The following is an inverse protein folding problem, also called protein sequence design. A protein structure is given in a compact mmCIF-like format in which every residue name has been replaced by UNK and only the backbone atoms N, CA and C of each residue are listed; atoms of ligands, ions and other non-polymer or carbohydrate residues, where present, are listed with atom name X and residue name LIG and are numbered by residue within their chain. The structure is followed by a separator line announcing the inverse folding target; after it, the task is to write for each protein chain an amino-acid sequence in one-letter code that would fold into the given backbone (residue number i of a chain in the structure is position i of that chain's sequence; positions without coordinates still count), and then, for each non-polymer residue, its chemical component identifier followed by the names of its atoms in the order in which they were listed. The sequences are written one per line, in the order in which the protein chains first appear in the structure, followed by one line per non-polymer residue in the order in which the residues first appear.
data_IF_928318952526
#
_entry.id   IF_928318952526
#
_cell.length_a   1.000
_cell.length_b   1.000
_cell.length_c   1.000
_cell.angle_alpha   90.00
_cell.angle_beta   90.00
_cell.angle_gamma   90.00
#
_symmetry.space_group_name_H-M   'P 1'
#
loop_
_entity.id
_entity.type
_entity.pdbx_description
1 polymer ?
#
# COMPACT_ATOMS: atom_id res chain seq x y z
N UNK A 1 12.61 15.63 1.51
CA UNK A 1 12.18 14.74 0.61
C UNK A 1 13.54 14.11 -0.46
N UNK A 2 13.46 12.56 -0.33
CA UNK A 2 14.51 12.11 -0.93
C UNK A 2 13.86 11.77 -2.64
N UNK A 3 14.97 11.74 -3.50
CA UNK A 3 14.66 12.00 -4.82
C UNK A 3 13.35 11.18 -5.17
N UNK A 4 13.50 9.93 -4.71
CA UNK A 4 12.60 8.56 -5.19
C UNK A 4 11.44 9.21 -4.62
N UNK A 5 10.76 9.73 -3.19
CA UNK A 5 9.97 10.11 -2.44
C UNK A 5 9.19 11.38 -4.22
N UNK A 6 9.70 12.40 -4.68
CA UNK A 6 9.73 13.17 -5.42
C UNK A 6 9.01 12.76 -6.61
N UNK A 7 9.76 11.65 -6.89
CA UNK A 7 9.65 10.67 -8.09
C UNK A 7 8.20 10.17 -8.04
N UNK A 8 8.02 9.60 -7.17
CA UNK A 8 6.81 8.99 -6.71
C UNK A 8 5.10 9.90 -6.91
N UNK A 9 5.67 11.04 -6.05
CA UNK A 9 4.63 11.94 -6.30
C UNK A 9 4.55 12.72 -7.73
N UNK A 10 5.69 12.59 -8.63
CA UNK A 10 5.36 13.07 -10.15
C UNK A 10 4.84 12.30 -11.00
N UNK A 11 4.62 10.88 -10.22
CA UNK A 11 3.95 9.47 -10.92
C UNK A 11 2.95 10.07 -11.30
N UNK A 12 1.88 10.03 -9.88
CA UNK A 12 0.58 10.66 -10.04
C UNK A 12 0.34 12.11 -10.14
N UNK A 13 0.78 12.92 -11.13
CA UNK A 13 0.59 13.81 -11.27
C UNK A 13 0.57 14.44 -13.22
N UNK A 14 -0.74 14.53 -12.98
CA UNK A 14 -1.30 14.92 -15.02
C UNK A 14 -0.06 15.63 -15.34
N UNK A 15 0.81 16.84 -14.80
CA UNK A 15 1.56 17.45 -15.76
C UNK A 15 3.27 16.72 -15.97
N UNK A 16 3.03 15.38 -15.31
CA UNK A 16 4.06 14.49 -16.16
C UNK A 16 4.70 14.57 -17.64
N UNK A 17 6.07 14.50 -18.28
CA UNK A 17 6.18 14.42 -19.05
C UNK A 17 7.64 13.15 -19.26
N UNK A 18 7.38 12.53 -20.22
CA UNK A 18 8.84 12.60 -20.35
C UNK A 18 9.68 12.71 -21.18
N UNK A 19 11.22 12.62 -20.85
CA UNK A 19 12.26 13.17 -21.73
C UNK A 19 13.30 12.56 -21.41
N UNK A 20 13.89 12.85 -22.52
CA UNK A 20 15.55 11.66 -22.65
C UNK A 20 16.53 11.63 -20.86
N UNK A 21 16.15 12.69 -20.41
CA UNK A 21 16.57 12.64 -19.01
C UNK A 21 15.90 11.97 -17.83
N UNK A 22 14.55 11.35 -18.18
CA UNK A 22 13.73 11.08 -17.41
C UNK A 22 12.18 12.02 -17.12
N UNK A 23 11.76 11.44 -15.97
CA UNK A 23 10.35 11.77 -15.70
C UNK A 23 10.86 13.71 -15.57
N UNK A 24 10.11 14.41 -16.04
CA UNK A 24 10.23 16.15 -15.95
C UNK A 24 8.99 16.29 -15.94
N UNK A 25 8.64 17.59 -15.25
CA UNK A 25 7.41 18.27 -15.05
C UNK A 25 6.94 19.50 -16.24
N UNK A 26 5.78 19.20 -16.69
CA UNK A 26 5.41 19.86 -18.20
C UNK A 26 5.25 21.04 -18.21
N UNK A 27 5.55 21.74 -17.00
CA UNK A 27 5.12 23.59 -16.72
C UNK A 27 6.57 23.94 -16.69
N UNK A 28 8.09 23.38 -16.30
CA UNK A 28 8.92 23.78 -16.03
C UNK A 28 9.88 22.92 -16.77
N UNK A 29 9.46 22.26 -17.53
CA UNK A 29 10.50 21.35 -18.58
C UNK A 29 11.56 20.85 -18.02
N UNK A 30 11.62 21.15 -16.77
CA UNK A 30 12.70 20.40 -16.29
C UNK A 30 12.61 19.62 -14.53
N UNK A 31 13.53 19.10 -14.05
CA UNK A 31 13.61 17.74 -13.09
C UNK A 31 12.79 18.25 -11.72
N UNK A 32 11.95 18.00 -11.31
CA UNK A 32 11.24 18.58 -9.58
C UNK A 32 12.07 19.25 -8.71
N UNK A 33 12.07 20.48 -9.11
CA UNK A 33 12.57 21.50 -8.05
C UNK A 33 11.56 21.15 -6.18
N UNK A 34 11.08 20.83 -6.42
CA UNK A 34 9.87 20.75 -4.91
C UNK A 34 10.54 20.34 -3.66
N UNK A 35 10.56 21.17 -2.79
CA UNK A 35 11.22 20.37 -1.43
C UNK A 35 10.12 19.69 -0.51
N UNK A 36 9.29 19.94 -0.54
CA UNK A 36 7.98 19.53 0.35
C UNK A 36 6.77 19.18 -0.68
N UNK A 37 6.31 20.33 -1.50
CA UNK A 37 5.13 19.76 -2.66
C UNK A 37 5.21 20.60 -3.39
N UNK A 38 4.08 20.51 -4.30
CA UNK A 38 4.32 21.06 -6.07
C UNK A 38 2.86 21.95 -6.18
N UNK A 39 3.03 22.96 -5.70
CA UNK A 39 2.09 24.27 -5.92
C UNK A 39 0.72 24.09 -6.96
N UNK A 40 1.66 22.89 -8.30
CA UNK A 40 0.66 23.50 -9.34
C UNK A 40 0.91 21.43 -9.54
N UNK A 41 0.40 21.18 -8.24
CA UNK A 41 0.25 19.17 -8.08
C UNK A 41 -1.47 19.20 -8.68
N UNK A 42 -1.83 18.84 -9.85
CA UNK A 42 -3.57 18.14 -10.14
C UNK A 42 -2.74 17.00 -10.19
N UNK A 43 -3.75 16.29 -9.39
CA UNK A 43 -4.07 14.96 -9.37
C UNK A 43 -4.81 14.06 -10.29
N UNK A 44 -4.99 13.27 -10.88
CA UNK A 44 -5.74 12.76 -12.16
C UNK A 44 -7.30 12.24 -11.61
N UNK A 45 -8.21 13.16 -11.97
CA UNK A 45 -9.70 12.78 -11.70
C UNK A 45 -10.20 11.34 -11.72
N UNK A 46 -9.58 10.69 -12.20
CA UNK A 46 -9.64 9.47 -12.78
C UNK A 46 -9.68 8.37 -11.69
N UNK A 47 -8.55 8.37 -11.06
CA UNK A 47 -7.81 7.64 -9.79
C UNK A 47 -8.51 7.85 -8.58
N UNK A 48 -9.22 9.06 -8.25
CA UNK A 48 -10.03 9.77 -7.12
C UNK A 48 -11.00 8.60 -6.88
N UNK A 49 -12.25 8.31 -7.95
CA UNK A 49 -13.19 7.26 -7.93
C UNK A 49 -12.35 5.50 -7.50
N UNK A 50 -11.26 5.57 -8.32
CA UNK A 50 -10.61 4.13 -7.81
C UNK A 50 -10.35 4.19 -6.11
N UNK A 51 -9.84 5.27 -6.08
CA UNK A 51 -9.06 5.36 -4.13
C UNK A 51 -10.52 5.34 -3.22
N UNK A 52 -11.92 5.70 -3.50
CA UNK A 52 -12.92 5.60 -2.96
C UNK A 52 -13.43 4.47 -2.99
N UNK A 53 -13.28 3.51 -3.93
CA UNK A 53 -14.02 2.16 -3.91
C UNK A 53 -13.13 1.13 -3.09
N UNK A 54 -11.49 1.57 -3.23
CA UNK A 54 -10.77 0.63 -1.93
C UNK A 54 -10.66 1.32 -0.89
N UNK A 55 -11.08 2.60 -0.56
CA UNK A 55 -11.22 2.83 1.02
C UNK A 55 -12.42 2.05 1.37
N UNK A 56 -13.66 1.98 1.26
CA UNK A 56 -14.33 0.80 1.35
C UNK A 56 -14.51 -0.08 1.55
N UNK A 57 -14.05 -0.82 0.90
CA UNK A 57 -13.28 -2.35 1.52
C UNK A 57 -12.54 -2.29 2.55
N UNK A 58 -11.78 -1.30 3.07
CA UNK A 58 -10.51 -1.28 3.89
C UNK A 58 -11.51 -1.35 5.27
N UNK A 59 -12.71 -0.60 5.42
CA UNK A 59 -13.80 -0.16 6.46
C UNK A 59 -14.05 -1.93 7.24
N UNK A 60 -14.36 -2.80 6.48
CA UNK A 60 -14.97 -4.11 6.80
C UNK A 60 -13.88 -5.24 7.51
N UNK A 61 -12.40 -4.67 7.92
CA UNK A 61 -11.34 -5.39 8.00
C UNK A 61 -11.31 -5.26 9.47
N UNK A 62 -11.92 -4.39 10.71
CA UNK A 62 -11.21 -3.64 11.71
C UNK A 62 -12.28 -4.08 12.57
N UNK A 63 -12.34 -5.45 12.89
CA UNK A 63 -12.93 -5.87 14.18
C UNK A 63 -12.49 -6.99 14.68
N UNK A 64 -11.23 -7.18 15.69
CA UNK A 64 -11.20 -7.85 16.70
C UNK A 64 -9.67 -7.01 17.31
N UNK A 65 -9.48 -7.07 18.43
CA UNK A 65 -8.54 -6.38 19.18
C UNK A 65 -7.58 -7.65 19.79
N UNK A 66 -6.29 -7.28 19.55
CA UNK A 66 -5.31 -7.93 20.00
C UNK A 66 -3.80 -8.29 19.64
N UNK A 67 -2.67 -7.22 20.61
CA UNK A 67 -1.82 -6.97 20.64
C UNK A 67 -0.57 -7.79 19.73
N UNK A 68 -0.18 -7.24 18.78
CA UNK A 68 1.44 -7.61 18.92
C UNK A 68 1.59 -9.00 18.28
N UNK A 69 1.57 -8.99 16.57
CA UNK A 69 2.38 -10.57 15.70
C UNK A 69 1.57 -10.26 14.77
N UNK A 70 2.20 -9.98 13.39
CA UNK A 70 1.53 -11.09 11.91
C UNK A 70 1.15 -11.90 12.26
N UNK A 71 -0.01 -13.17 13.11
CA UNK A 71 -0.34 -13.88 13.14
C UNK A 71 -1.35 -14.41 11.63
N UNK A 72 -0.16 -14.85 10.63
CA UNK A 72 -0.83 -15.81 9.93
C UNK A 72 -1.91 -16.46 9.87
N UNK A 73 -3.16 -16.59 9.04
CA UNK A 73 -4.28 -17.44 9.11
C UNK A 73 -3.48 -18.93 9.29
N UNK A 74 -1.95 -19.03 8.70
CA UNK A 74 -1.39 -20.56 8.59
C UNK A 74 -0.82 -20.63 10.04
N UNK A 75 -0.95 -20.42 11.37
CA UNK A 75 -0.70 -20.07 12.59
C UNK A 75 -1.90 -21.05 13.19
N UNK A 76 -2.64 -20.45 12.88
CA UNK A 76 -4.32 -21.03 13.79
C UNK A 76 -4.29 -22.65 13.07
N UNK A 77 -3.76 -22.54 11.46
CA UNK A 77 -4.19 -24.05 11.08
C UNK A 77 -3.27 -25.34 11.60
N UNK A 78 -1.73 -24.35 11.72
CA UNK A 78 -1.01 -25.38 12.36
C UNK A 78 -1.31 -25.72 13.87
N UNK A 79 -1.39 -24.92 14.53
CA UNK A 79 -2.32 -24.61 15.81
C UNK A 79 -2.92 -26.31 16.19
N UNK A 80 -4.45 -25.88 15.05
CA UNK A 80 -5.46 -26.79 15.33
C UNK A 80 -4.74 -28.33 14.59
N UNK A 81 -4.09 -28.30 14.04
CA UNK A 81 -3.41 -29.54 13.43
C UNK A 81 -2.77 -30.18 14.36
N UNK A 82 -2.33 -29.88 15.19
CA UNK A 82 -1.29 -30.27 16.23
C UNK A 82 -1.86 -30.91 17.51
N UNK A 83 -2.80 -29.84 17.75
CA UNK A 83 -4.13 -30.14 19.14
C UNK A 83 -4.55 -31.01 18.11
N UNK A 84 -5.46 -31.39 17.41
CA UNK A 84 -6.28 -32.63 16.56
C UNK A 84 -4.89 -34.05 16.77
N UNK A 85 -3.97 -33.59 16.27
CA UNK A 85 -2.95 -34.48 16.25
C UNK A 85 -2.59 -35.48 17.86
N UNK A 86 -2.90 -34.31 18.93
CA UNK A 86 -2.50 -34.74 20.06
C UNK A 86 -3.70 -35.64 20.52
N UNK A 87 -5.12 -35.13 20.44
CA UNK A 87 -6.16 -35.64 20.83
C UNK A 87 -6.29 -37.23 19.94
N UNK A 88 -5.80 -37.36 19.21
CA UNK A 88 -5.54 -38.54 18.32
C UNK A 88 -4.75 -39.42 18.96
N UNK A 89 -3.90 -38.95 19.29
CA UNK A 89 -2.57 -39.91 20.06
C UNK A 89 -3.05 -39.93 21.39
N UNK A 90 -3.91 -39.79 22.04
CA UNK A 90 -4.19 -39.67 23.57
C UNK A 90 -5.44 -40.17 23.60
N UNK A 91 -6.46 -40.58 22.77
CA UNK A 91 -7.07 -41.36 22.14
C UNK A 91 -7.31 -43.08 21.70
N UNK A 92 -5.54 -42.89 21.19
CA UNK A 92 -5.44 -44.26 20.58
C UNK A 92 -4.41 -45.23 21.55
N UNK A 93 -3.49 -44.40 22.56
CA UNK A 93 -3.40 -44.83 23.69
C UNK A 93 -4.02 -45.85 24.95
#
# INVERSE_FOLDING_TARGET
MELNEKLQYCKVCTKRKFSDIGIVCSLTGGKPTFENQCNEFLIDPKEEQKAIAKARYKDYDNDDGGEGGETSVWTYVFIAFVVIKIIVRLVRD
#
